data_IF_833050153661
#
_entry.id   IF_833050153661
#
_cell.length_a   1.000
_cell.length_b   1.000
_cell.length_c   1.000
_cell.angle_alpha   90.00
_cell.angle_beta   90.00
_cell.angle_gamma   90.00
#
_symmetry.space_group_name_H-M   'P 1'
#
loop_
_entity.id
_entity.type
_entity.pdbx_description
1 polymer ?
#
# COMPACT_ATOMS: atom_id res chain seq x y z
N UNK A 1 -86.89 8.41 5.08
CA UNK A 1 -86.90 7.19 5.23
C UNK A 1 -87.67 6.79 6.98
N UNK A 2 -86.80 7.31 8.05
CA UNK A 2 -87.11 7.12 9.42
C UNK A 2 -88.49 7.52 10.08
N UNK A 3 -89.14 8.49 9.25
CA UNK A 3 -90.39 9.30 9.96
C UNK A 3 -91.76 8.34 9.55
N UNK A 4 -92.04 7.53 7.68
CA UNK A 4 -92.80 6.82 7.32
C UNK A 4 -93.04 5.81 8.01
N UNK A 5 -91.56 5.10 8.47
CA UNK A 5 -91.68 3.79 8.92
C UNK A 5 -92.23 3.68 10.11
N UNK A 6 -91.78 4.97 11.27
CA UNK A 6 -92.10 5.42 12.71
C UNK A 6 -93.58 5.42 12.29
N UNK A 7 -94.15 6.27 11.38
CA UNK A 7 -96.19 6.35 11.40
C UNK A 7 -96.38 5.11 11.27
N UNK A 8 -95.92 4.03 10.22
CA UNK A 8 -96.45 2.70 9.70
C UNK A 8 -96.55 1.86 11.20
N UNK A 9 -95.55 1.95 11.60
CA UNK A 9 -95.44 0.87 13.20
C UNK A 9 -96.44 1.57 14.08
N UNK A 10 -96.30 3.29 14.32
CA UNK A 10 -97.34 3.67 15.59
C UNK A 10 -98.84 3.21 14.74
N UNK A 11 -99.09 3.69 13.67
CA UNK A 11 -100.45 3.53 12.88
C UNK A 11 -100.73 1.97 13.06
N UNK A 12 -100.22 0.76 12.90
CA UNK A 12 -100.24 -0.59 13.02
C UNK A 12 -100.64 -0.69 14.75
N UNK A 13 -99.47 -0.37 15.71
CA UNK A 13 -100.36 -0.61 16.88
C UNK A 13 -101.52 0.22 17.65
N UNK A 14 -101.63 1.06 17.53
CA UNK A 14 -103.02 1.73 17.17
C UNK A 14 -103.78 0.88 16.79
N UNK A 15 -104.04 0.16 15.87
CA UNK A 15 -105.01 -0.44 15.30
C UNK A 15 -105.25 -1.48 15.65
N UNK A 16 -104.44 -2.12 16.27
CA UNK A 16 -103.99 -3.70 17.38
C UNK A 16 -104.66 -3.21 18.30
N UNK A 17 -104.43 -2.22 18.87
CA UNK A 17 -105.20 -1.06 20.55
C UNK A 17 -106.55 -1.22 20.03
N UNK A 18 -107.22 -0.53 19.35
CA UNK A 18 -108.41 -0.20 18.50
C UNK A 18 -109.19 -1.88 18.58
N UNK A 19 -108.65 -2.95 17.77
CA UNK A 19 -108.96 -4.11 17.65
C UNK A 19 -109.06 -4.80 18.94
N UNK A 20 -108.18 -4.43 19.83
CA UNK A 20 -108.04 -5.16 21.07
C UNK A 20 -108.93 -4.82 21.86
N UNK A 21 -109.47 -3.37 22.34
CA UNK A 21 -110.42 -2.64 22.94
C UNK A 21 -111.89 -3.01 22.10
N UNK A 22 -111.90 -3.31 20.75
CA UNK A 22 -113.75 -3.45 20.01
C UNK A 22 -113.62 -4.63 20.24
N UNK A 23 -112.86 -5.79 20.03
CA UNK A 23 -113.40 -6.93 21.08
C UNK A 23 -113.79 -7.23 22.32
N UNK A 24 -112.95 -6.29 23.40
CA UNK A 24 -113.37 -6.83 24.77
C UNK A 24 -114.37 -5.97 25.12
N UNK A 25 -114.93 -5.11 24.24
CA UNK A 25 -116.18 -4.73 24.54
C UNK A 25 -117.50 -4.67 23.47
N UNK A 26 -117.34 -5.18 22.27
CA UNK A 26 -118.47 -5.52 20.83
C UNK A 26 -118.49 -6.78 21.02
N UNK A 27 -117.80 -8.17 21.58
CA UNK A 27 -118.00 -9.14 21.35
C UNK A 27 -118.77 -9.46 22.11
N UNK A 28 -120.04 -9.57 22.10
CA UNK A 28 -120.91 -10.07 23.44
C UNK A 28 -121.85 -11.26 22.25
N UNK A 29 -121.60 -12.28 23.15
CA UNK A 29 -122.99 -13.68 21.92
C UNK A 29 -122.01 -14.86 21.64
N UNK A 30 -120.42 -14.79 22.31
CA UNK A 30 -119.87 -16.30 22.01
C UNK A 30 -120.35 -17.24 23.40
N UNK A 31 -121.74 -17.68 23.81
CA UNK A 31 -122.00 -18.51 24.51
C UNK A 31 -121.73 -20.40 24.00
N UNK A 32 -121.14 -20.62 24.72
CA UNK A 32 -120.72 -21.83 24.78
C UNK A 32 -121.69 -22.94 25.04
N UNK A 33 -122.66 -22.45 25.43
CA UNK A 33 -124.24 -23.41 25.83
C UNK A 33 -124.61 -24.01 24.83
N UNK A 34 -125.46 -24.75 24.36
CA UNK A 34 -125.54 -25.35 23.19
C UNK A 34 -127.05 -25.54 23.20
N UNK A 35 -128.02 -24.55 24.23
CA UNK A 35 -129.07 -23.96 24.62
C UNK A 35 -129.34 -22.85 24.16
N UNK A 36 -128.36 -22.13 24.24
CA UNK A 36 -129.01 -20.37 23.73
C UNK A 36 -128.01 -20.21 22.37
N UNK A 37 -127.32 -21.44 21.60
CA UNK A 37 -126.36 -21.18 20.33
C UNK A 37 -126.80 -20.56 18.85
N UNK A 38 -126.22 -19.10 18.84
CA UNK A 38 -127.15 -18.55 17.55
C UNK A 38 -126.24 -18.62 16.26
N UNK A 39 -126.83 -19.61 15.41
CA UNK A 39 -125.31 -19.49 14.21
C UNK A 39 -125.26 -18.14 13.37
N UNK A 40 -126.16 -17.42 13.48
CA UNK A 40 -125.90 -16.00 12.06
C UNK A 40 -125.26 -15.16 13.45
N UNK A 41 -125.29 -14.84 14.75
CA UNK A 41 -124.55 -14.19 15.38
C UNK A 41 -122.80 -14.86 15.82
N UNK A 42 -122.73 -15.68 15.63
CA UNK A 42 -121.41 -16.52 15.65
C UNK A 42 -120.91 -16.29 14.45
N UNK A 43 -121.37 -16.71 12.99
CA UNK A 43 -120.65 -16.20 11.72
C UNK A 43 -120.37 -14.76 11.82
N UNK A 44 -121.34 -14.24 12.33
CA UNK A 44 -120.64 -12.44 11.80
C UNK A 44 -119.66 -12.44 12.83
N UNK A 45 -119.48 -12.77 13.92
CA UNK A 45 -118.54 -12.07 14.87
C UNK A 45 -117.17 -13.00 14.13
N UNK A 46 -117.15 -14.27 13.73
CA UNK A 46 -116.11 -14.92 13.18
C UNK A 46 -115.23 -14.28 11.83
N UNK A 47 -116.86 -14.20 10.92
CA UNK A 47 -115.90 -12.68 10.24
C UNK A 47 -115.17 -11.37 10.02
N UNK A 48 -115.27 -11.14 11.37
CA UNK A 48 -115.05 -9.81 12.16
C UNK A 48 -113.67 -10.06 12.59
N UNK A 49 -113.24 -11.10 13.08
CA UNK A 49 -112.23 -11.70 13.35
C UNK A 49 -111.51 -12.01 12.35
N UNK A 50 -111.45 -12.95 11.74
CA UNK A 50 -111.33 -13.03 10.03
C UNK A 50 -110.77 -11.56 9.22
N UNK A 51 -111.50 -10.48 9.59
CA UNK A 51 -111.10 -9.63 8.85
C UNK A 51 -109.92 -8.57 9.64
N UNK A 52 -110.28 -8.45 11.08
CA UNK A 52 -109.29 -7.59 11.41
C UNK A 52 -107.83 -8.54 11.36
N UNK A 53 -107.34 -9.52 11.51
CA UNK A 53 -106.20 -10.53 11.28
C UNK A 53 -106.11 -10.07 9.99
N UNK A 54 -106.71 -10.45 9.21
CA UNK A 54 -106.50 -9.84 7.78
C UNK A 54 -105.96 -8.77 7.20
N UNK A 55 -106.76 -8.06 8.04
CA UNK A 55 -106.16 -6.29 8.16
C UNK A 55 -104.72 -6.49 9.10
N UNK A 56 -104.59 -6.68 9.95
CA UNK A 56 -103.14 -6.71 10.37
C UNK A 56 -102.03 -7.46 10.13
N UNK A 57 -102.54 -8.59 9.17
CA UNK A 57 -101.06 -9.28 8.07
C UNK A 57 -101.37 -8.63 7.16
N UNK A 58 -102.11 -7.80 6.58
CA UNK A 58 -101.64 -7.08 5.08
C UNK A 58 -100.83 -5.77 5.53
N UNK A 59 -101.05 -5.00 6.66
CA UNK A 59 -100.21 -4.02 7.02
C UNK A 59 -99.14 -4.28 7.64
N UNK A 60 -98.41 -5.22 8.29
CA UNK A 60 -97.17 -6.03 8.22
C UNK A 60 -96.31 -6.44 7.61
N UNK A 61 -97.32 -7.09 6.21
CA UNK A 61 -96.97 -7.31 5.37
C UNK A 61 -96.54 -6.07 4.10
N UNK A 62 -97.08 -4.99 3.98
CA UNK A 62 -96.70 -3.80 3.45
C UNK A 62 -96.02 -3.01 4.04
N UNK A 63 -95.86 -3.31 5.82
CA UNK A 63 -94.66 -2.68 6.36
C UNK A 63 -93.18 -2.99 5.89
N UNK A 64 -92.68 -4.77 5.77
CA UNK A 64 -92.55 -5.48 5.27
C UNK A 64 -91.82 -5.29 4.27
N UNK A 65 -93.04 -5.33 2.99
CA UNK A 65 -92.41 -5.18 1.56
C UNK A 65 -91.74 -3.31 1.41
N UNK A 66 -92.09 -2.68 2.22
CA UNK A 66 -91.65 -1.48 2.06
C UNK A 66 -90.57 -1.30 2.48
N UNK A 67 -90.18 -1.37 3.94
CA UNK A 67 -89.12 -1.30 4.25
C UNK A 67 -87.75 -3.21 3.62
N UNK A 68 -88.19 -3.55 2.60
CA UNK A 68 -87.22 -4.27 1.96
C UNK A 68 -86.62 -3.63 0.34
N UNK A 69 -87.80 -2.95 0.43
CA UNK A 69 -87.46 -2.10 -1.16
C UNK A 69 -85.80 -0.66 -0.80
N UNK A 70 -84.85 -1.36 -1.51
CA UNK A 70 -83.69 -0.65 -1.47
C UNK A 70 -82.76 0.30 -0.57
N UNK A 71 -83.29 1.12 0.22
CA UNK A 71 -82.37 1.67 1.04
C UNK A 71 -81.76 0.80 1.99
N UNK A 72 -81.89 0.12 2.92
CA UNK A 72 -81.51 -0.82 3.81
C UNK A 72 -80.44 -2.07 2.95
N UNK A 73 -80.98 -2.27 1.50
CA UNK A 73 -79.46 -3.27 1.09
C UNK A 73 -78.53 -2.09 0.67
N UNK A 74 -78.88 -0.98 -0.03
CA UNK A 74 -77.74 0.27 -0.58
C UNK A 74 -77.11 0.81 0.67
N UNK A 75 -77.91 0.61 2.14
CA UNK A 75 -77.13 1.07 3.55
C UNK A 75 -76.11 0.04 3.85
N UNK A 76 -76.51 -1.60 3.65
CA UNK A 76 -75.90 -2.36 3.98
C UNK A 76 -74.49 -2.55 3.20
N UNK A 77 -74.70 -2.84 2.34
CA UNK A 77 -73.66 -2.87 0.94
C UNK A 77 -72.45 -1.68 1.26
N UNK A 78 -73.00 -0.72 1.55
CA UNK A 78 -72.28 1.02 1.99
C UNK A 78 -71.40 0.68 3.10
N UNK A 79 -72.23 -0.06 4.07
CA UNK A 79 -71.44 0.05 5.45
C UNK A 79 -70.89 -1.39 5.23
N UNK A 80 -70.92 -2.09 4.82
CA UNK A 80 -69.86 -3.48 4.43
C UNK A 80 -68.73 -2.54 3.52
N UNK A 81 -68.82 -2.50 2.71
CA UNK A 81 -68.15 -1.40 1.94
C UNK A 81 -66.66 -0.65 2.81
N UNK A 82 -67.88 0.34 3.49
CA UNK A 82 -66.64 0.93 3.97
C UNK A 82 -65.98 0.40 5.46
N UNK A 83 -66.43 -0.75 6.02
CA UNK A 83 -66.14 -1.02 6.92
C UNK A 83 -64.63 -2.38 6.57
N UNK A 84 -64.83 -2.94 5.27
CA UNK A 84 -63.84 -3.57 4.75
C UNK A 84 -62.45 -2.97 4.01
N UNK A 85 -63.00 -1.62 3.49
CA UNK A 85 -61.67 -0.42 3.03
C UNK A 85 -60.90 0.24 4.03
N UNK A 86 -61.94 0.60 5.22
CA UNK A 86 -61.20 0.67 6.46
C UNK A 86 -60.37 -0.62 6.82
N UNK A 87 -60.12 -1.50 6.89
CA UNK A 87 -59.66 -2.89 7.30
C UNK A 87 -58.31 -3.16 6.10
N UNK A 88 -58.71 -3.44 4.99
CA UNK A 88 -57.75 -3.14 3.76
C UNK A 88 -56.58 -1.86 4.32
N UNK A 89 -57.20 -0.44 4.31
CA UNK A 89 -56.15 0.71 5.19
C UNK A 89 -55.49 0.46 6.19
N UNK A 90 -56.31 -0.38 7.47
CA UNK A 90 -55.52 -0.49 8.23
C UNK A 90 -54.14 -1.65 8.29
N UNK A 91 -54.46 -2.79 7.47
CA UNK A 91 -53.99 -3.90 7.18
C UNK A 91 -52.79 -3.16 6.62
N UNK A 92 -52.91 -2.68 4.95
CA UNK A 92 -51.50 -1.76 4.38
C UNK A 92 -50.89 -0.76 5.41
N UNK A 93 -51.61 -0.25 5.98
CA UNK A 93 -50.49 0.72 7.33
C UNK A 93 -49.97 0.13 8.02
N UNK A 94 -50.38 -1.04 8.49
CA UNK A 94 -49.49 -1.89 9.20
C UNK A 94 -48.15 -2.73 8.69
N UNK A 95 -48.59 -2.84 7.01
CA UNK A 95 -47.89 -3.71 6.68
C UNK A 95 -46.31 -2.78 6.35
N UNK A 96 -46.62 -1.32 5.90
CA UNK A 96 -46.14 -0.50 5.34
C UNK A 96 -45.67 0.04 6.60
N UNK A 97 -46.07 0.26 7.82
CA UNK A 97 -45.00 0.37 9.10
C UNK A 97 -43.79 -0.44 9.36
N UNK A 98 -44.51 -1.59 9.30
CA UNK A 98 -43.27 -2.69 9.36
C UNK A 98 -42.15 -2.90 8.55
N UNK A 99 -42.60 -2.76 7.39
CA UNK A 99 -41.37 -2.33 5.84
C UNK A 99 -40.77 -1.43 6.56
N UNK A 100 -41.31 -0.53 6.45
CA UNK A 100 -40.43 1.23 7.04
C UNK A 100 -39.74 0.52 8.36
N UNK A 101 -39.71 -0.29 9.62
CA UNK A 101 -39.30 -0.61 10.42
C UNK A 101 -38.01 -1.24 9.65
N UNK A 102 -38.54 -1.97 9.14
CA UNK A 102 -37.50 -3.17 8.39
C UNK A 102 -36.06 -2.40 7.61
N UNK A 103 -36.55 -1.73 6.78
CA UNK A 103 -35.66 -0.71 6.35
C UNK A 103 -34.83 0.50 7.50
N UNK A 104 -35.25 0.86 8.14
CA UNK A 104 -34.86 1.33 9.42
C UNK A 104 -33.72 0.81 9.54
N UNK A 105 -34.37 -0.78 10.48
CA UNK A 105 -33.00 -1.20 11.10
C UNK A 105 -31.99 -1.88 9.71
N UNK A 106 -32.48 -2.38 8.98
CA UNK A 106 -31.52 -1.98 7.70
C UNK A 106 -30.14 -1.13 7.14
N UNK A 107 -30.78 -0.23 7.24
CA UNK A 107 -30.25 0.81 7.20
C UNK A 107 -29.17 1.40 8.40
N UNK A 108 -29.74 1.20 9.89
CA UNK A 108 -28.93 1.06 10.60
C UNK A 108 -27.73 -0.04 10.79
N UNK A 109 -27.67 -0.80 10.49
CA UNK A 109 -27.28 -1.92 9.80
C UNK A 109 -25.77 -1.55 9.12
N UNK A 110 -26.21 -1.11 8.23
CA UNK A 110 -25.20 -0.83 6.72
C UNK A 110 -24.54 0.64 7.35
N UNK A 111 -25.32 1.32 8.28
CA UNK A 111 -24.39 2.78 8.48
C UNK A 111 -23.62 2.39 9.70
N UNK A 112 -23.71 1.54 10.77
CA UNK A 112 -22.68 0.62 11.59
C UNK A 112 -21.91 -0.08 10.89
N UNK A 113 -21.87 -0.66 9.96
CA UNK A 113 -20.93 -1.40 8.87
C UNK A 113 -19.88 -0.37 8.10
N UNK A 114 -20.69 0.22 7.09
CA UNK A 114 -19.79 1.45 7.00
C UNK A 114 -18.76 2.55 8.44
N UNK A 115 -19.15 2.69 9.38
CA UNK A 115 -18.77 3.09 10.40
C UNK A 115 -16.98 2.23 10.71
N UNK A 116 -17.40 1.02 10.86
CA UNK A 116 -16.59 0.07 10.97
C UNK A 116 -15.41 0.29 9.96
N UNK A 117 -15.92 0.37 8.85
CA UNK A 117 -15.21 -0.19 7.99
C UNK A 117 -14.24 1.02 8.20
N UNK A 118 -14.61 2.34 8.17
CA UNK A 118 -14.12 3.74 7.98
C UNK A 118 -13.11 3.66 8.92
N UNK A 119 -13.38 2.89 10.69
CA UNK A 119 -12.47 3.25 11.17
C UNK A 119 -11.46 2.13 10.88
N UNK A 120 -11.61 1.13 10.61
CA UNK A 120 -10.57 0.15 9.69
C UNK A 120 -9.49 0.40 8.78
N UNK A 121 -9.72 1.61 8.03
CA UNK A 121 -9.12 2.20 7.11
C UNK A 121 -8.47 3.28 7.66
N UNK A 122 -8.97 4.18 8.56
CA UNK A 122 -8.35 5.26 8.95
C UNK A 122 -7.16 4.32 9.94
N UNK A 123 -7.15 3.52 10.86
CA UNK A 123 -6.28 2.93 11.28
C UNK A 123 -5.12 2.62 9.88
N UNK A 124 -5.66 1.94 9.05
CA UNK A 124 -4.68 1.42 8.24
C UNK A 124 -3.91 2.75 7.57
N UNK A 125 -4.60 4.01 7.61
CA UNK A 125 -3.94 4.89 6.97
C UNK A 125 -2.87 5.20 8.06
N UNK A 126 -3.07 5.21 9.09
CA UNK A 126 -2.05 5.72 10.92
C UNK A 126 -0.94 4.94 10.30
N UNK A 127 -1.41 3.42 10.25
CA UNK A 127 0.17 2.70 10.15
C UNK A 127 0.39 3.16 9.05
N UNK A 128 0.44 3.36 7.98
CA UNK A 128 0.85 3.57 6.40
C UNK A 128 1.71 4.76 6.64
N UNK A 129 1.08 6.16 7.41
CA UNK A 129 1.58 7.20 7.57
C UNK A 129 2.66 6.93 8.59
N UNK A 130 2.61 6.34 9.43
CA UNK A 130 4.24 5.95 10.32
C UNK A 130 5.09 5.23 9.73
N UNK A 131 4.67 4.38 8.80
CA UNK A 131 5.76 3.46 8.52
C UNK A 131 6.40 4.46 7.29
N UNK A 132 5.58 5.61 6.39
CA UNK A 132 6.00 6.70 5.68
C UNK A 132 7.22 7.65 7.03
N UNK A 133 6.96 7.53 7.85
CA UNK A 133 8.09 8.19 8.83
C UNK A 133 9.37 7.37 9.55
N UNK A 134 8.77 6.51 9.55
CA UNK A 134 10.01 5.55 9.91
C UNK A 134 11.06 5.54 8.61
N UNK A 135 10.58 5.14 7.19
CA UNK A 135 11.14 4.96 6.33
C UNK A 135 11.73 6.29 5.92
N UNK A 136 11.27 7.65 6.01
CA UNK A 136 11.80 8.85 6.13
C UNK A 136 12.96 8.90 6.77
N UNK A 137 12.77 8.47 7.80
CA UNK A 137 14.00 8.72 8.94
C UNK A 137 15.27 8.02 8.92
N UNK A 138 14.68 6.59 7.89
CA UNK A 138 15.79 6.03 7.86
C UNK A 138 16.55 6.46 6.63
N UNK A 139 15.82 6.58 5.43
CA UNK A 139 16.58 6.87 4.35
C UNK A 139 17.17 8.57 4.57
N UNK A 140 16.88 9.16 5.71
CA UNK A 140 17.79 10.58 6.20
C UNK A 140 18.99 10.15 6.83
N UNK A 141 19.01 9.26 7.75
CA UNK A 141 20.18 8.78 8.49
C UNK A 141 20.95 7.96 7.36
N UNK A 142 20.52 7.14 6.24
CA UNK A 142 21.21 6.37 4.97
C UNK A 142 21.99 7.36 4.31
N UNK A 143 21.22 9.03 3.68
CA UNK A 143 22.00 10.08 3.36
C UNK A 143 23.16 10.29 3.54
N UNK A 144 22.72 11.06 5.77
CA UNK A 144 23.85 11.50 6.08
C UNK A 144 25.18 10.35 6.00
N UNK A 145 24.93 8.82 6.61
CA UNK A 145 26.26 8.09 6.35
C UNK A 145 26.70 8.03 4.93
N UNK A 146 26.02 8.17 3.83
CA UNK A 146 26.44 8.03 2.50
C UNK A 146 27.54 10.03 2.35
N UNK A 147 26.92 10.60 2.70
CA UNK A 147 27.55 11.98 3.35
C UNK A 147 29.07 12.17 3.76
N UNK A 148 29.09 11.56 4.73
CA UNK A 148 30.32 11.01 5.82
C UNK A 148 31.18 10.22 5.04
N UNK A 149 31.19 9.11 4.40
CA UNK A 149 31.44 8.33 3.73
C UNK A 149 32.38 9.11 1.50
N UNK A 150 31.52 9.77 1.71
CA UNK A 150 32.00 10.53 0.71
C UNK A 150 33.18 11.81 1.08
N UNK A 151 33.22 12.19 2.08
CA UNK A 151 34.06 13.05 3.15
C UNK A 151 35.07 12.12 3.13
N UNK A 152 34.90 10.44 3.29
CA UNK A 152 36.52 10.44 3.95
C UNK A 152 36.75 9.19 2.76
N UNK A 153 36.06 9.56 2.01
CA UNK A 153 36.70 9.47 0.35
C UNK A 153 37.17 10.15 -0.53
N UNK A 154 36.91 11.77 -0.41
CA UNK A 154 37.45 12.26 -0.68
C UNK A 154 38.87 12.86 0.24
N UNK A 155 38.86 12.83 1.24
CA UNK A 155 40.12 12.91 2.21
C UNK A 155 41.55 11.62 2.16
N UNK A 156 40.90 10.42 2.00
CA UNK A 156 41.98 9.41 1.06
C UNK A 156 42.32 10.17 -0.19
N UNK A 157 41.32 10.53 -1.37
CA UNK A 157 42.07 10.59 -2.13
C UNK A 157 43.23 11.65 -2.52
N UNK A 158 42.92 12.61 -1.54
CA UNK A 158 44.07 13.71 -1.09
C UNK A 158 45.39 13.68 -0.80
N UNK A 159 45.08 12.36 0.08
CA UNK A 159 46.20 11.87 1.13
C UNK A 159 46.96 11.35 -0.19
N UNK A 160 45.95 9.88 -0.83
CA UNK A 160 46.65 8.96 -2.15
C UNK A 160 47.64 10.25 -3.45
N UNK A 161 46.63 11.26 -3.82
CA UNK A 161 47.58 12.44 -4.72
C UNK A 161 48.90 13.02 -3.99
N UNK A 162 48.73 13.49 -2.27
CA UNK A 162 49.76 13.57 -1.81
C UNK A 162 51.27 12.78 -1.96
N UNK A 163 50.79 11.53 -1.35
CA UNK A 163 51.34 10.28 -1.57
C UNK A 163 52.26 10.20 -3.21
N UNK A 164 51.27 10.01 -4.48
CA UNK A 164 51.94 10.34 -5.48
C UNK A 164 52.62 11.51 -5.77
N UNK A 165 52.75 12.67 -5.54
CA UNK A 165 53.27 13.89 -5.29
C UNK A 165 54.66 13.01 -5.33
N UNK A 166 55.01 12.80 -3.64
CA UNK A 166 56.08 12.23 -2.81
C UNK A 166 56.65 11.53 -3.40
N UNK A 167 56.44 10.80 -4.01
CA UNK A 167 56.75 9.20 -4.53
C UNK A 167 57.32 10.23 -6.17
N UNK A 168 56.69 10.58 -6.77
CA UNK A 168 56.99 11.11 -8.17
C UNK A 168 58.72 12.24 -7.63
N UNK A 169 58.36 12.62 -6.37
CA UNK A 169 59.36 13.93 -6.12
C UNK A 169 60.64 12.77 -5.82
N UNK A 170 60.62 11.83 -5.02
CA UNK A 170 61.51 11.01 -4.57
C UNK A 170 62.05 10.27 -5.63
N UNK A 171 61.18 9.78 -6.83
CA UNK A 171 61.85 9.23 -7.83
C UNK A 171 62.73 10.00 -8.82
N UNK A 172 62.37 11.09 -8.83
CA UNK A 172 63.15 12.28 -9.56
C UNK A 172 64.51 12.75 -9.04
N UNK A 173 64.40 12.74 -7.41
CA UNK A 173 65.67 12.88 -6.70
C UNK A 173 66.52 11.85 -7.13
N UNK A 174 66.62 10.39 -6.68
CA UNK A 174 66.65 9.56 -7.14
C UNK A 174 67.60 9.38 -8.24
N UNK A 175 66.96 9.70 -9.36
CA UNK A 175 67.52 9.76 -10.70
C UNK A 175 68.58 10.60 -10.95
N UNK A 176 68.19 11.77 -10.34
CA UNK A 176 69.35 12.78 -10.10
C UNK A 176 70.65 12.89 -9.39
N UNK A 177 70.68 11.85 -7.80
CA UNK A 177 71.47 11.46 -7.65
C UNK A 177 72.51 9.82 -8.27
N UNK A 178 71.54 9.73 -9.11
CA UNK A 178 72.18 8.54 -9.67
C UNK A 178 72.65 8.91 -11.02
N UNK A 179 72.73 9.88 -11.52
CA UNK A 179 73.24 10.99 -12.44
C UNK A 179 75.01 11.04 -11.80
N UNK A 180 74.35 11.80 -10.76
CA UNK A 180 75.52 12.75 -9.75
C UNK A 180 76.47 11.45 -9.83
N UNK A 181 76.33 10.75 -9.08
CA UNK A 181 77.20 9.23 -8.55
C UNK A 181 78.13 9.11 -9.61
N UNK A 182 77.06 8.46 -10.77
CA UNK A 182 77.59 8.06 -12.40
C UNK A 182 79.05 9.43 -12.79
N UNK A 183 78.33 10.47 -12.67
CA UNK A 183 79.59 11.62 -13.29
C UNK A 183 81.10 11.90 -11.90
N UNK A 184 80.48 11.07 -10.73
CA UNK A 184 81.57 11.23 -9.85
C UNK A 184 82.54 10.26 -9.35
N UNK A 185 82.05 8.87 -10.31
CA UNK A 185 82.63 7.89 -10.40
C UNK A 185 83.73 7.94 -12.15
N UNK A 186 83.02 9.02 -12.63
CA UNK A 186 84.18 9.05 -13.98
C UNK A 186 85.03 10.11 -13.99
N UNK A 187 85.27 10.51 -12.85
CA UNK A 187 86.34 11.76 -12.23
C UNK A 187 87.32 10.98 -10.96
N UNK A 188 87.08 10.10 -11.03
CA UNK A 188 88.11 9.50 -9.88
C UNK A 188 90.00 9.82 -10.15
N UNK A 189 90.44 10.36 -9.64
CA UNK A 189 91.76 10.84 -9.96
C UNK A 189 92.24 9.76 -8.74
N UNK A 190 93.47 8.86 -9.16
CA UNK A 190 93.85 7.69 -7.72
C UNK A 190 94.89 8.43 -6.90
N UNK A 191 94.57 7.74 -5.24
CA UNK A 191 95.51 8.20 -4.65
C UNK A 191 97.09 8.15 -5.14
N UNK A 192 97.82 8.74 -4.47
CA UNK A 192 98.89 9.32 -4.81
C UNK A 192 99.69 7.89 -4.15
N UNK A 193 99.14 7.10 -3.38
CA UNK A 193 99.51 5.89 -2.89
C UNK A 193 99.59 4.72 -3.87
N UNK A 194 98.76 4.65 -4.93
CA UNK A 194 98.74 3.78 -5.68
C UNK A 194 99.73 3.77 -6.96
N UNK A 195 100.38 5.20 -7.14
CA UNK A 195 101.29 5.45 -7.99
C UNK A 195 102.49 4.31 -7.67
N UNK A 196 102.95 3.45 -9.10
CA UNK A 196 103.61 2.40 -8.80
C UNK A 196 104.56 3.12 -10.09
N UNK A 197 105.92 2.76 -9.71
CA UNK A 197 107.06 3.41 -10.42
C UNK A 197 107.26 1.97 -11.89
N UNK A 198 106.52 2.26 -12.61
CA UNK A 198 106.12 1.25 -14.14
C UNK A 198 107.62 1.03 -14.76
N UNK A 199 108.49 2.12 -14.24
CA UNK A 199 110.07 1.67 -15.03
C UNK A 199 110.71 0.19 -14.54
N UNK A 200 109.71 -0.33 -13.63
CA UNK A 200 110.82 -1.65 -12.70
C UNK A 200 110.15 -2.89 -13.78
N UNK A 201 109.16 -2.91 -14.52
CA UNK A 201 109.00 -3.66 -15.32
C UNK A 201 109.90 -3.71 -16.57
N UNK A 202 110.63 -4.94 -16.75
CA UNK A 202 111.30 -4.96 -17.69
C UNK A 202 110.62 -4.96 -19.68
N UNK A 203 111.01 -3.94 -20.58
CA UNK A 203 110.70 -3.60 -21.35
C UNK A 203 109.74 -2.31 -21.18
N UNK A 204 109.49 -1.90 -20.11
CA UNK A 204 108.73 -0.02 -19.72
C UNK A 204 109.77 0.55 -19.53
N UNK A 205 110.09 1.49 -20.61
CA UNK A 205 111.15 2.45 -20.72
C UNK A 205 110.40 3.86 -20.06
N UNK A 206 111.06 4.94 -19.53
CA UNK A 206 110.69 6.00 -19.15
C UNK A 206 109.34 6.62 -20.18
N UNK A 207 109.77 6.79 -21.17
CA UNK A 207 108.52 6.64 -22.30
C UNK A 207 107.27 5.99 -22.74
N UNK A 208 107.18 4.59 -22.00
CA UNK A 208 106.24 3.99 -22.30
C UNK A 208 105.78 4.27 -21.01
N UNK A 209 106.69 4.17 -19.64
CA UNK A 209 105.74 4.96 -18.55
C UNK A 209 104.70 5.95 -18.46
N UNK A 210 105.38 7.04 -19.06
CA UNK A 210 104.58 8.52 -19.37
C UNK A 210 103.12 8.37 -20.02
N UNK A 211 103.16 7.08 -21.28
CA UNK A 211 102.27 7.09 -21.81
C UNK A 211 100.82 6.30 -21.17
N UNK A 212 101.52 5.62 -20.57
CA UNK A 212 100.74 4.59 -19.60
C UNK A 212 100.27 5.58 -18.08
N UNK A 213 100.81 6.19 -18.08
CA UNK A 213 100.03 7.33 -16.68
C UNK A 213 99.01 8.26 -17.89
N UNK A 214 99.11 8.53 -18.66
CA UNK A 214 98.99 9.48 -19.29
C UNK A 214 97.10 8.63 -20.30
N UNK A 215 97.25 7.24 -19.77
CA UNK A 215 96.10 6.42 -20.36
C UNK A 215 95.57 5.90 -19.30
N UNK A 216 95.86 6.48 -17.55
CA UNK A 216 94.79 6.43 -16.59
C UNK A 216 95.81 4.92 -15.85
N UNK A 217 96.61 4.49 -16.19
CA UNK A 217 97.59 3.29 -15.57
C UNK A 217 98.37 3.80 -14.98
N UNK A 218 98.56 3.69 -13.60
CA UNK A 218 99.25 3.93 -12.78
C UNK A 218 99.89 3.46 -11.58
N UNK A 219 99.24 1.74 -11.71
CA UNK A 219 100.18 0.96 -10.28
C UNK A 219 100.38 -0.30 -11.39
N UNK A 220 101.43 -1.15 -10.69
CA UNK A 220 101.31 -2.30 -10.97
C UNK A 220 100.09 -3.64 -10.93
N UNK A 221 99.29 -3.54 -10.00
CA UNK A 221 97.62 -3.96 -9.52
C UNK A 221 97.26 -3.89 -11.21
N UNK A 222 97.10 -2.24 -11.18
CA UNK A 222 95.99 -2.61 -13.04
C UNK A 222 96.89 -3.47 -14.05
N UNK A 223 98.05 -3.03 -14.29
CA UNK A 223 98.78 -4.01 -15.17
C UNK A 223 98.99 -5.71 -15.24
N UNK A 224 99.23 -5.88 -13.47
CA UNK A 224 98.72 -7.33 -12.94
C UNK A 224 97.40 -8.37 -13.32
N UNK A 225 96.12 -7.00 -14.14
CA UNK A 225 94.92 -7.67 -14.43
C UNK A 225 94.48 -7.51 -15.80
N UNK A 226 95.71 -6.91 -16.81
CA UNK A 226 95.40 -6.95 -18.15
C UNK A 226 95.01 -7.78 -18.58
N UNK A 227 93.89 -8.22 -19.36
CA UNK A 227 93.15 -9.32 -19.75
C UNK A 227 93.60 -8.86 -20.92
N UNK A 228 93.27 -10.05 -22.53
CA UNK A 228 94.11 -10.48 -24.00
C UNK A 228 92.97 -8.77 -24.43
N UNK A 229 91.77 -8.41 -24.16
CA UNK A 229 91.70 -7.24 -24.76
C UNK A 229 92.07 -5.91 -24.32
N UNK A 230 92.95 -5.83 -23.07
CA UNK A 230 93.14 -4.32 -22.60
C UNK A 230 94.99 -4.47 -23.17
N UNK A 231 95.51 -5.93 -23.29
CA UNK A 231 96.88 -6.10 -23.95
C UNK A 231 96.73 -5.59 -25.30
N UNK A 232 96.21 -5.90 -26.40
CA UNK A 232 95.82 -5.12 -27.64
C UNK A 232 95.69 -3.48 -27.79
N UNK A 233 94.67 -3.03 -27.24
CA UNK A 233 94.25 -1.73 -26.98
C UNK A 233 95.36 -0.70 -26.50
N UNK A 234 96.44 -1.48 -25.36
CA UNK A 234 97.27 -0.86 -24.69
C UNK A 234 98.61 -0.78 -25.57
N UNK A 235 98.26 -1.90 -25.98
CA UNK A 235 99.66 -2.27 -27.35
C UNK A 235 99.64 -1.76 -28.72
N UNK A 236 98.14 -1.01 -29.31
CA UNK A 236 97.93 -0.23 -30.29
C UNK A 236 98.27 1.19 -30.04
N UNK A 237 97.89 1.78 -28.72
CA UNK A 237 98.05 3.12 -28.08
C UNK A 237 99.15 3.50 -28.33
N UNK A 238 99.85 2.10 -27.56
CA UNK A 238 101.24 2.76 -27.80
C UNK A 238 102.44 2.63 -29.32
N UNK A 239 101.76 2.38 -29.81
CA UNK A 239 102.44 2.12 -31.30
C UNK A 239 103.52 1.30 -31.66
N UNK A 240 103.93 0.57 -31.13
CA UNK A 240 105.15 -0.08 -30.99
C UNK A 240 105.24 -1.48 -30.33
N UNK A 241 104.50 -2.53 -31.21
CA UNK A 241 104.43 -3.24 -31.15
C UNK A 241 103.58 -4.46 -29.92
N UNK A 242 102.16 -4.86 -29.96
CA UNK A 242 101.26 -5.42 -28.86
C UNK A 242 102.37 -6.59 -28.74
N UNK A 243 103.04 -7.51 -29.47
CA UNK A 243 104.03 -8.34 -29.34
C UNK A 243 104.79 -8.15 -27.58
N UNK A 244 105.42 -6.90 -27.60
CA UNK A 244 106.54 -6.72 -26.35
C UNK A 244 105.93 -6.84 -25.43
N UNK A 245 104.12 -6.92 -24.85
CA UNK A 245 103.96 -6.75 -23.69
C UNK A 245 104.08 -7.98 -22.96
N UNK A 246 103.16 -8.82 -24.08
CA UNK A 246 103.48 -10.44 -23.82
C UNK A 246 104.87 -10.93 -24.13
N UNK A 247 105.48 -10.24 -25.10
CA UNK A 247 106.90 -11.14 -24.96
C UNK A 247 107.89 -10.76 -23.97
N UNK A 248 108.04 -9.79 -23.27
CA UNK A 248 108.90 -9.19 -22.20
C UNK A 248 107.93 -9.70 -20.37
N UNK A 249 106.49 -10.00 -20.75
CA UNK A 249 105.78 -10.81 -19.66
C UNK A 249 105.58 -9.37 -18.74
N UNK A 250 105.02 -8.36 -19.26
CA UNK A 250 104.66 -7.46 -18.40
C UNK A 250 103.79 -7.83 -17.17
N UNK A 251 102.86 -8.23 -17.76
CA UNK A 251 101.28 -8.78 -16.54
C UNK A 251 102.16 -9.75 -15.38
N UNK A 252 103.09 -10.93 -16.24
CA UNK A 252 103.79 -11.37 -14.59
C UNK A 252 105.02 -11.15 -13.84
N UNK A 253 105.33 -9.80 -14.34
CA UNK A 253 106.48 -9.05 -13.71
C UNK A 253 105.38 -7.77 -12.34
N UNK A 254 104.58 -7.57 -13.03
CA UNK A 254 103.32 -6.70 -12.40
C UNK A 254 102.83 -7.73 -11.62
N UNK A 255 102.65 -8.79 -11.48
CA UNK A 255 102.00 -9.63 -10.43
C UNK A 255 103.13 -9.82 -9.38
N UNK A 256 104.08 -10.05 -9.73
CA UNK A 256 105.49 -9.96 -9.10
C UNK A 256 105.67 -9.21 -8.24
N UNK A 257 105.73 -7.52 -8.92
CA UNK A 257 105.99 -6.27 -7.96
C UNK A 257 104.83 -5.91 -6.91
N UNK A 258 103.77 -6.05 -7.41
CA UNK A 258 102.03 -5.83 -6.87
C UNK A 258 102.05 -6.74 -5.52
N UNK A 259 103.08 -7.45 -4.63
CA UNK A 259 103.30 -8.74 -3.69
C UNK A 259 102.41 -7.33 -2.45
#
# INVERSE_FOLDING_TARGET
MKKTVYLAIVLFVVWCVACAIWYLFSVKGLTTDPATFNGASNAIAIFEILFMTLGAFLIGFLAAYYLQEEPIKKWRTAYFTEEHEKKELHFTARSLRTEKQTLLNEKSYQELQFKSELAAKSQQVQQLNAKVDETTRALETQKEAEGDLQNELNELRSKAQQLEAEVSHLRFKIKQLEFENQSKSELRVPKEDEISDLTQIQGIGPAISRKLYAMGIYSFKQISQFDKGMIDQVGKALKYFPDRILRDDWVGQARKLNS
#
